data_IF_592849504755
#
_entry.id   IF_592849504755
#
_cell.length_a   1.000
_cell.length_b   1.000
_cell.length_c   1.000
_cell.angle_alpha   90.00
_cell.angle_beta   90.00
_cell.angle_gamma   90.00
#
_symmetry.space_group_name_H-M   'P 1'
#
loop_
_entity.id
_entity.type
_entity.pdbx_description
1 polymer ?
#
# COMPACT_ATOMS: atom_id res chain seq x y z
N UNK A 1 -8.44 11.07 20.08
CA UNK A 1 -7.94 10.81 21.93
C UNK A 1 -9.75 11.68 21.80
N UNK A 2 -10.16 11.93 21.76
CA UNK A 2 -11.60 13.24 22.55
C UNK A 2 -12.52 12.22 22.04
N UNK A 3 -12.98 11.53 20.68
CA UNK A 3 -13.66 10.82 20.14
C UNK A 3 -13.48 9.17 20.89
N UNK A 4 -12.15 9.00 21.77
CA UNK A 4 -12.06 7.61 21.75
C UNK A 4 -12.22 5.98 21.15
N UNK A 5 -11.59 6.68 19.57
CA UNK A 5 -11.59 6.30 18.54
C UNK A 5 -10.35 5.45 18.07
N UNK A 6 -10.10 3.80 18.55
CA UNK A 6 -8.73 3.26 17.73
C UNK A 6 -8.55 3.16 16.29
N UNK A 7 -7.02 3.77 15.90
CA UNK A 7 -6.99 3.84 14.25
C UNK A 7 -6.37 3.01 13.90
N UNK A 8 -6.50 2.30 13.10
CA UNK A 8 -5.21 1.47 11.97
C UNK A 8 -4.78 1.98 11.25
N UNK A 9 -3.44 1.93 11.43
CA UNK A 9 -2.44 2.71 10.32
C UNK A 9 -1.77 1.43 9.55
N UNK A 10 -2.10 1.52 8.07
CA UNK A 10 -1.47 0.45 7.58
C UNK A 10 -0.38 1.40 6.78
N UNK A 11 1.05 0.61 7.52
CA UNK A 11 2.39 1.16 7.11
C UNK A 11 2.87 -0.20 6.10
N UNK A 12 2.14 -0.62 5.55
CA UNK A 12 3.07 -1.90 3.96
C UNK A 12 3.10 -1.70 2.97
N UNK A 13 3.13 0.19 2.52
CA UNK A 13 3.60 0.86 1.84
C UNK A 13 4.75 1.87 2.43
N UNK A 14 4.60 2.36 3.81
CA UNK A 14 5.26 3.45 3.79
C UNK A 14 7.06 3.34 3.90
N UNK A 15 7.66 1.89 3.45
CA UNK A 15 9.01 2.11 3.52
C UNK A 15 9.14 3.15 1.58
N UNK A 16 8.65 3.01 1.21
CA UNK A 16 8.42 4.08 -0.24
C UNK A 16 8.95 5.73 0.05
N UNK A 17 8.21 5.96 1.54
CA UNK A 17 8.94 7.46 1.85
C UNK A 17 9.72 7.53 2.92
N UNK A 18 11.12 7.45 2.93
CA UNK A 18 12.17 7.47 4.06
C UNK A 18 12.11 9.12 4.77
N UNK A 19 11.35 10.13 4.31
CA UNK A 19 10.92 11.17 4.97
C UNK A 19 9.91 11.25 5.50
N UNK A 20 8.91 10.56 5.50
CA UNK A 20 7.18 10.38 5.93
C UNK A 20 6.84 10.96 7.30
N UNK A 21 7.87 11.15 8.48
CA UNK A 21 7.82 11.74 9.79
C UNK A 21 7.58 10.59 10.46
N UNK A 22 7.48 10.54 11.92
CA UNK A 22 6.57 9.74 12.37
C UNK A 22 5.68 9.18 12.50
N UNK A 23 5.24 7.73 12.30
CA UNK A 23 3.84 6.99 11.89
C UNK A 23 2.70 7.60 13.44
N UNK A 24 1.67 7.66 12.67
CA UNK A 24 0.92 7.97 13.82
C UNK A 24 0.62 7.11 15.12
N UNK A 25 0.98 6.07 15.17
CA UNK A 25 1.61 5.12 16.34
C UNK A 25 2.74 5.22 17.07
N UNK A 26 3.24 6.05 16.97
CA UNK A 26 4.35 7.11 17.52
C UNK A 26 3.68 8.11 18.56
N UNK A 27 3.08 9.09 17.70
CA UNK A 27 2.12 10.38 18.14
C UNK A 27 1.14 9.75 19.27
N UNK A 28 0.36 8.41 18.85
CA UNK A 28 -0.64 8.10 19.80
C UNK A 28 -0.75 6.64 19.92
N UNK A 29 0.45 6.38 20.48
CA UNK A 29 0.52 4.64 20.77
C UNK A 29 -0.58 3.98 21.42
N UNK A 30 -1.32 4.83 22.20
CA UNK A 30 -2.31 4.17 23.47
C UNK A 30 -3.64 4.07 22.53
N UNK A 31 -3.47 4.73 21.18
CA UNK A 31 -4.98 4.28 19.92
C UNK A 31 -4.82 4.41 18.86
N UNK A 32 -3.35 3.92 18.49
CA UNK A 32 -3.38 3.37 17.28
C UNK A 32 -3.04 2.17 17.36
N UNK A 33 -3.23 0.89 16.62
CA UNK A 33 -2.72 -0.38 15.52
C UNK A 33 -1.99 -0.23 14.63
N UNK A 34 -0.36 -0.31 14.13
CA UNK A 34 0.31 -0.20 13.40
C UNK A 34 0.18 -1.60 12.78
N UNK A 35 -0.33 -1.76 11.47
CA UNK A 35 -0.26 -2.66 10.93
C UNK A 35 0.95 -2.75 9.26
N UNK A 36 1.72 -3.59 9.36
CA UNK A 36 2.74 -3.88 8.37
C UNK A 36 2.94 -4.72 8.23
N UNK A 37 4.02 -5.10 6.81
CA UNK A 37 4.09 -6.81 6.61
C UNK A 37 5.53 -6.67 5.29
N UNK A 38 6.55 -7.71 5.45
CA UNK A 38 7.50 -7.99 4.70
C UNK A 38 6.88 -8.19 2.73
N UNK A 39 5.58 -8.01 2.74
CA UNK A 39 4.78 -8.52 1.83
C UNK A 39 5.52 -7.72 0.35
N UNK A 40 5.55 -6.48 0.64
CA UNK A 40 5.93 -5.02 -0.21
C UNK A 40 7.07 -5.19 -0.09
N UNK A 41 7.82 -5.15 0.75
CA UNK A 41 9.51 -5.05 0.91
C UNK A 41 10.57 -5.96 0.43
N UNK A 42 9.91 -7.29 0.36
CA UNK A 42 10.67 -8.45 0.03
C UNK A 42 9.99 -8.74 -1.26
N UNK A 43 8.31 -10.02 -0.79
CA UNK A 43 8.06 -10.63 -1.60
C UNK A 43 6.14 -10.48 -1.11
N UNK A 44 5.36 -11.38 -1.91
CA UNK A 44 4.19 -11.45 -1.61
C UNK A 44 3.78 -12.88 -1.29
N UNK A 45 5.13 -13.71 -1.89
CA UNK A 45 4.38 -14.88 -1.13
C UNK A 45 5.60 -15.40 0.25
N UNK A 46 6.54 -14.59 0.78
CA UNK A 46 6.80 -15.15 2.41
C UNK A 46 5.68 -14.86 3.20
N UNK A 47 4.51 -13.73 2.96
CA UNK A 47 3.53 -13.34 3.76
C UNK A 47 3.66 -13.37 5.19
N UNK A 48 4.52 -12.85 5.90
CA UNK A 48 4.95 -12.33 7.10
C UNK A 48 4.55 -11.04 7.39
N UNK A 49 3.26 -10.88 8.12
CA UNK A 49 3.05 -9.76 8.51
C UNK A 49 3.20 -9.33 10.48
N UNK A 50 3.26 -7.79 10.21
CA UNK A 50 3.16 -7.85 12.21
C UNK A 50 2.22 -6.47 12.50
N UNK A 51 2.59 -6.70 13.96
CA UNK A 51 1.29 -5.56 14.52
C UNK A 51 2.16 -4.67 15.07
N UNK A 52 2.37 -3.31 15.75
CA UNK A 52 2.24 -2.86 17.28
C UNK A 52 1.39 -2.15 17.46
N UNK A 53 1.32 -2.80 18.99
CA UNK A 53 -0.20 -2.48 19.19
C UNK A 53 -0.21 -1.71 20.46
N UNK A 54 -1.51 -1.13 21.41
CA UNK A 54 -1.64 -0.42 22.26
C UNK A 54 -1.78 -1.82 23.46
N UNK A 55 -0.84 -1.21 25.06
CA UNK A 55 -1.08 -2.17 25.41
C UNK A 55 -2.28 -2.70 25.98
N UNK A 56 -3.44 -2.12 26.43
CA UNK A 56 -4.74 -2.44 26.42
C UNK A 56 -5.62 -3.38 25.53
N UNK A 57 -4.82 -3.26 24.32
CA UNK A 57 -5.65 -4.03 22.83
C UNK A 57 -4.55 -5.64 22.83
N UNK A 58 -3.40 -5.65 23.72
CA UNK A 58 -2.42 -6.62 23.17
C UNK A 58 -3.22 -8.09 23.40
N UNK A 59 -3.89 -8.40 24.63
CA UNK A 59 -4.49 -9.55 24.88
C UNK A 59 -5.33 -9.64 23.91
N UNK A 60 -6.50 -9.24 23.64
CA UNK A 60 -7.65 -9.04 22.66
C UNK A 60 -6.48 -9.47 20.88
N UNK A 61 -6.05 -8.84 20.96
CA UNK A 61 -5.66 -9.22 19.27
C UNK A 61 -4.71 -10.26 19.19
N UNK A 62 -3.84 -10.20 19.92
CA UNK A 62 -3.53 -11.86 20.32
C UNK A 62 -4.25 -13.06 20.36
N UNK A 63 -5.47 -13.02 21.02
CA UNK A 63 -6.23 -13.46 20.84
C UNK A 63 -6.97 -14.37 19.69
N UNK A 64 -7.27 -12.77 19.23
CA UNK A 64 -8.02 -12.89 17.48
C UNK A 64 -6.92 -13.09 16.73
N UNK A 65 -5.48 -13.20 16.78
CA UNK A 65 -5.04 -13.66 15.62
C UNK A 65 -4.63 -14.99 16.02
N UNK A 66 -4.24 -15.72 16.80
CA UNK A 66 -4.45 -16.99 17.05
C UNK A 66 -5.94 -17.97 16.93
N UNK A 67 -7.10 -17.24 16.31
CA UNK A 67 -8.53 -18.13 16.29
C UNK A 67 -8.30 -18.02 14.80
N UNK A 68 -7.40 -16.85 14.21
CA UNK A 68 -7.90 -16.52 12.70
C UNK A 68 -6.37 -17.86 11.72
N UNK A 69 -5.11 -17.23 12.50
CA UNK A 69 -4.27 -18.01 11.67
C UNK A 69 -2.85 -18.38 12.35
N UNK A 70 -3.28 -18.69 13.91
CA UNK A 70 -2.59 -19.81 14.70
C UNK A 70 -1.26 -18.54 15.41
N UNK A 71 -0.21 -18.98 14.62
CA UNK A 71 0.99 -18.22 14.81
C UNK A 71 1.42 -17.91 12.85
N UNK A 72 2.46 -17.07 12.96
CA UNK A 72 3.10 -16.68 11.57
C UNK A 72 3.89 -17.94 11.42
N UNK A 73 4.03 -18.40 9.89
CA UNK A 73 4.24 -19.26 9.39
C UNK A 73 6.10 -19.38 9.60
N UNK A 74 6.80 -20.58 10.75
CA UNK A 74 7.96 -20.35 10.75
C UNK A 74 9.13 -20.40 9.85
N UNK A 75 8.78 -20.80 8.91
CA UNK A 75 9.73 -20.63 7.39
C UNK A 75 9.89 -19.33 7.32
N UNK A 76 8.66 -18.69 6.88
CA UNK A 76 8.10 -17.13 6.70
C UNK A 76 8.99 -16.12 8.09
N UNK A 77 8.80 -16.30 9.56
CA UNK A 77 9.52 -16.14 10.08
C UNK A 77 11.34 -15.99 10.00
N UNK A 78 11.38 -17.03 10.26
CA UNK A 78 13.25 -17.31 10.14
C UNK A 78 13.63 -16.64 8.99
N UNK A 79 12.93 -17.06 7.64
CA UNK A 79 13.86 -15.82 6.48
C UNK A 79 13.52 -14.74 6.69
N UNK A 80 12.56 -14.39 7.37
CA UNK A 80 12.46 -12.65 7.71
C UNK A 80 13.11 -11.85 8.36
N UNK A 81 13.32 -12.79 9.44
CA UNK A 81 14.29 -12.05 10.89
C UNK A 81 15.80 -12.32 10.16
N UNK A 82 16.12 -13.30 9.70
CA UNK A 82 17.29 -13.67 9.06
C UNK A 82 17.57 -12.36 8.16
N UNK A 83 16.72 -12.32 7.32
CA UNK A 83 17.06 -11.06 5.98
C UNK A 83 16.98 -9.59 6.24
N UNK A 84 16.11 -9.34 7.70
CA UNK A 84 16.20 -8.03 8.50
C UNK A 84 17.91 -7.87 8.98
N UNK A 85 18.34 -8.95 10.05
CA UNK A 85 19.71 -8.56 10.49
C UNK A 85 20.82 -8.94 9.93
N UNK A 86 20.59 -9.64 8.53
CA UNK A 86 21.97 -9.71 7.70
C UNK A 86 21.65 -8.45 6.97
N UNK A 87 20.68 -7.41 6.67
CA UNK A 87 20.62 -6.31 5.91
C UNK A 87 19.89 -6.27 4.87
N UNK A 88 19.64 -7.52 4.29
CA UNK A 88 19.04 -7.86 2.83
C UNK A 88 17.37 -6.88 2.31
N UNK A 89 17.09 -6.59 3.76
CA UNK A 89 15.51 -6.38 3.54
C UNK A 89 16.10 -4.47 2.87
N UNK A 90 17.06 -3.98 3.65
CA UNK A 90 17.24 -2.79 3.77
C UNK A 90 17.60 -2.36 2.20
N UNK A 91 18.25 -3.23 1.84
CA UNK A 91 18.69 -3.11 0.06
C UNK A 91 17.66 -3.40 -0.98
N UNK A 92 16.89 -4.88 -0.17
CA UNK A 92 15.60 -4.54 -1.18
C UNK A 92 14.87 -3.36 -1.28
N UNK A 93 13.96 -3.06 -0.15
CA UNK A 93 14.13 -1.25 0.58
C UNK A 93 14.46 -0.35 -0.50
N UNK A 94 15.58 0.03 -0.31
CA UNK A 94 16.60 0.71 -1.18
C UNK A 94 16.04 0.63 -2.64
N UNK A 95 16.41 -0.38 -3.58
CA UNK A 95 16.11 -1.35 -4.91
C UNK A 95 14.66 -0.68 -4.97
N UNK A 96 13.85 -1.10 -4.09
CA UNK A 96 12.18 -0.91 -4.54
C UNK A 96 12.05 0.81 -4.74
N UNK A 97 12.56 1.33 -3.76
CA UNK A 97 12.22 3.23 -4.00
C UNK A 97 12.70 3.07 -4.89
N UNK A 98 14.17 3.01 -6.04
CA UNK A 98 14.50 3.48 -7.04
C UNK A 98 13.75 3.10 -8.04
N UNK A 99 13.52 1.70 -8.18
CA UNK A 99 12.20 1.30 -8.97
C UNK A 99 11.19 1.71 -8.88
N UNK A 100 10.39 2.23 -8.54
CA UNK A 100 8.85 2.68 -8.20
C UNK A 100 9.20 4.30 -8.19
N UNK A 101 10.07 5.15 -8.07
CA UNK A 101 10.21 6.21 -8.50
C UNK A 101 10.53 6.29 -10.13
N UNK A 102 11.56 5.57 -10.77
CA UNK A 102 11.96 5.57 -11.91
C UNK A 102 10.84 4.97 -13.11
N UNK A 103 9.97 3.85 -12.52
CA UNK A 103 8.82 3.57 -13.11
C UNK A 103 7.40 4.92 -13.12
N UNK A 104 7.47 5.38 -12.07
CA UNK A 104 6.75 6.48 -11.64
C UNK A 104 7.36 7.61 -12.77
N UNK A 105 8.27 8.45 -13.16
CA UNK A 105 8.93 8.97 -13.57
C UNK A 105 8.79 8.52 -15.24
N UNK A 106 8.80 7.42 -15.25
CA UNK A 106 8.50 7.23 -16.93
C UNK A 106 7.41 6.73 -17.73
N UNK A 107 6.47 6.56 -16.74
CA UNK A 107 4.88 6.46 -16.71
C UNK A 107 4.30 8.30 -16.87
N UNK A 108 5.01 8.91 -15.71
CA UNK A 108 4.82 10.19 -16.42
C UNK A 108 4.71 11.01 -17.31
N UNK A 109 6.42 10.78 -18.20
CA UNK A 109 6.87 11.05 -19.15
C UNK A 109 6.13 10.85 -20.48
N UNK A 110 5.47 9.73 -20.64
CA UNK A 110 4.98 8.95 -21.28
C UNK A 110 3.26 9.51 -21.82
N UNK A 111 2.78 9.73 -20.47
CA UNK A 111 1.01 9.62 -20.55
C UNK A 111 0.93 11.52 -20.23
N UNK A 112 2.21 12.01 -19.59
CA UNK A 112 2.10 13.37 -19.79
C UNK A 112 2.50 14.05 -20.88
N UNK A 113 2.98 13.63 -22.15
CA UNK A 113 3.33 13.75 -23.60
C UNK A 113 2.10 13.17 -24.39
N UNK A 114 1.07 12.44 -23.93
CA UNK A 114 0.17 12.41 -24.47
C UNK A 114 -1.14 13.01 -24.28
N UNK A 115 -0.51 14.33 -23.36
CA UNK A 115 -1.81 15.20 -22.51
C UNK A 115 -2.80 14.67 -21.84
N UNK A 116 -1.90 13.24 -20.61
CA UNK A 116 -3.27 13.09 -19.39
C UNK A 116 -2.78 13.46 -18.52
N UNK A 117 -3.82 13.74 -17.29
CA UNK A 117 -3.56 14.30 -15.98
C UNK A 117 -3.46 12.64 -15.11
N UNK A 118 -2.33 13.43 -14.35
CA UNK A 118 -1.64 12.15 -13.47
C UNK A 118 -1.76 12.38 -12.14
N UNK A 119 -2.09 12.16 -11.04
CA UNK A 119 -2.33 12.43 -9.67
C UNK A 119 -1.62 11.26 -8.89
N UNK A 120 -0.64 11.88 -7.77
CA UNK A 120 -0.16 10.33 -6.50
C UNK A 120 1.25 10.76 -6.74
N UNK A 121 1.83 10.65 -5.52
CA UNK A 121 3.07 10.66 -5.30
C UNK A 121 4.19 9.89 -5.86
N UNK A 122 5.25 10.87 -5.99
CA UNK A 122 6.13 10.33 -7.17
C UNK A 122 7.05 8.97 -6.77
N UNK A 123 7.04 8.55 -5.73
CA UNK A 123 7.62 7.75 -5.25
C UNK A 123 6.81 6.29 -5.26
N UNK A 124 5.40 6.58 -4.99
CA UNK A 124 4.67 5.44 -5.18
C UNK A 124 4.66 4.34 -6.70
N UNK A 125 4.17 3.35 -6.33
CA UNK A 125 3.99 2.24 -7.07
C UNK A 125 2.91 2.45 -7.61
N UNK A 126 1.67 3.14 -7.71
CA UNK A 126 0.40 3.34 -8.56
C UNK A 126 -0.17 5.39 -8.45
N UNK A 127 -0.16 5.42 -9.31
CA UNK A 127 -0.44 6.65 -10.28
C UNK A 127 -2.05 6.79 -10.32
N UNK A 128 -3.04 8.04 -10.31
CA UNK A 128 -4.33 8.09 -10.82
C UNK A 128 -4.01 8.69 -12.20
N UNK A 129 -4.52 8.01 -13.23
CA UNK A 129 -5.14 8.94 -14.37
C UNK A 129 -6.57 9.56 -13.88
N UNK A 130 -6.53 10.74 -14.48
CA UNK A 130 -8.10 11.44 -14.66
C UNK A 130 -8.07 11.04 -16.41
N UNK A 131 -9.38 10.64 -16.32
CA UNK A 131 -10.02 10.70 -17.92
C UNK A 131 -10.75 11.38 -18.09
N UNK A 132 -10.05 12.03 -19.41
CA UNK A 132 -10.51 13.02 -20.52
C UNK A 132 -11.96 13.22 -20.74
N UNK A 133 -12.82 14.32 -20.67
CA UNK A 133 -14.14 14.37 -20.93
C UNK A 133 -14.92 13.12 -21.69
N UNK A 134 -15.74 12.29 -21.74
CA UNK A 134 -16.85 11.62 -22.01
C UNK A 134 -16.02 10.16 -21.97
N UNK A 135 -15.27 9.62 -21.32
CA UNK A 135 -14.87 8.38 -20.69
C UNK A 135 -15.47 8.50 -19.00
N UNK A 136 -15.89 7.29 -19.20
CA UNK A 136 -16.45 6.92 -17.65
C UNK A 136 -15.27 5.77 -17.33
N UNK A 137 -15.04 5.64 -15.82
CA UNK A 137 -14.23 4.59 -15.38
C UNK A 137 -14.00 3.55 -15.85
N UNK A 138 -15.90 2.76 -15.70
CA UNK A 138 -15.94 1.47 -16.28
C UNK A 138 -16.21 1.33 -18.13
N UNK A 139 -16.55 2.06 -18.39
CA UNK A 139 -16.11 1.60 -20.08
C UNK A 139 -14.71 1.81 -20.46
N UNK A 140 -13.82 3.00 -19.85
CA UNK A 140 -12.48 2.72 -20.23
C UNK A 140 -11.82 1.25 -19.79
N UNK A 141 -12.47 0.83 -18.78
CA UNK A 141 -11.61 -0.67 -18.30
C UNK A 141 -12.20 -1.56 -18.88
N UNK A 142 -13.22 -1.65 -19.78
CA UNK A 142 -13.89 -2.57 -20.60
C UNK A 142 -12.88 -2.04 -21.97
N UNK A 143 -12.93 -1.00 -22.20
CA UNK A 143 -12.18 -0.84 -23.80
C UNK A 143 -10.84 -1.12 -23.64
N UNK A 144 -9.86 -1.00 -22.43
CA UNK A 144 -8.50 -1.33 -22.46
C UNK A 144 -8.53 -2.86 -22.32
N UNK A 145 -9.58 -3.34 -21.51
CA UNK A 145 -9.11 -5.03 -21.37
C UNK A 145 -9.38 -5.31 -22.85
N UNK A 146 -10.03 -5.16 -23.71
CA UNK A 146 -10.42 -5.47 -24.94
C UNK A 146 -9.04 -5.47 -25.79
N UNK A 147 -8.08 -4.35 -25.53
CA UNK A 147 -6.39 -3.95 -25.58
C UNK A 147 -5.32 -4.79 -25.03
N UNK A 148 -6.32 -5.95 -24.31
CA UNK A 148 -4.99 -6.67 -23.26
C UNK A 148 -4.60 -5.54 -22.26
N UNK A 149 -4.85 -4.52 -21.66
CA UNK A 149 -4.55 -3.56 -20.94
C UNK A 149 -5.43 -3.53 -19.31
N UNK A 150 -5.19 -4.28 -18.50
CA UNK A 150 -5.56 -4.37 -17.31
C UNK A 150 -5.43 -2.65 -15.97
N UNK A 151 -6.54 -2.31 -15.42
CA UNK A 151 -6.47 -0.99 -15.19
C UNK A 151 -7.31 -1.27 -14.20
N UNK A 152 -7.58 -0.47 -13.13
CA UNK A 152 -8.65 -0.71 -11.36
C UNK A 152 -9.26 0.67 -12.29
N UNK A 153 -11.05 0.51 -12.25
CA UNK A 153 -11.61 1.91 -11.97
C UNK A 153 -11.58 2.69 -10.27
N UNK A 154 -11.70 3.79 -10.34
CA UNK A 154 -11.88 4.12 -8.93
C UNK A 154 -12.97 3.60 -8.19
N UNK A 155 -13.97 3.59 -8.36
CA UNK A 155 -15.50 2.59 -8.00
C UNK A 155 -14.90 1.90 -6.58
N UNK A 156 -13.87 0.86 -6.96
CA UNK A 156 -13.01 0.04 -6.34
C UNK A 156 -12.35 0.27 -5.05
N UNK A 157 -12.24 1.70 -5.10
CA UNK A 157 -11.52 2.18 -3.79
C UNK A 157 -12.45 3.26 -3.28
N UNK A 158 -13.70 3.21 -3.48
CA UNK A 158 -14.77 4.35 -2.94
C UNK A 158 -15.30 3.20 -1.40
N UNK A 159 -15.29 3.84 -0.50
CA UNK A 159 -15.80 3.36 0.98
C UNK A 159 -17.69 3.17 0.95
N UNK A 160 -18.05 4.11 0.14
CA UNK A 160 -19.44 4.87 0.69
C UNK A 160 -20.24 4.71 -0.74
N UNK A 161 -21.63 4.51 -0.81
CA UNK A 161 -22.12 4.66 -2.18
C UNK A 161 -21.96 6.14 -2.58
N UNK A 162 -21.94 6.49 -3.21
CA UNK A 162 -21.71 7.82 -4.52
C UNK A 162 -20.63 7.84 -5.16
N UNK A 163 -20.51 8.94 -6.42
CA UNK A 163 -20.29 9.03 -7.39
C UNK A 163 -18.39 8.87 -7.33
N UNK A 164 -17.90 8.16 -7.94
CA UNK A 164 -16.55 7.69 -8.01
C UNK A 164 -16.12 8.83 -8.99
N UNK A 165 -14.50 9.19 -8.96
CA UNK A 165 -14.51 10.27 -9.82
C UNK A 165 -14.13 9.66 -11.44
N UNK A 166 -14.33 9.86 -12.07
CA UNK A 166 -14.24 9.27 -13.70
C UNK A 166 -12.31 8.98 -13.89
N UNK A 167 -11.92 8.28 -13.11
CA UNK A 167 -10.39 8.12 -13.30
C UNK A 167 -10.01 6.19 -12.97
N UNK A 168 -8.72 6.02 -13.18
CA UNK A 168 -8.77 5.09 -13.16
C UNK A 168 -7.05 4.74 -12.26
N UNK A 169 -6.82 3.69 -11.60
CA UNK A 169 -5.41 3.01 -10.86
C UNK A 169 -4.90 2.59 -11.95
N UNK A 170 -3.64 3.45 -12.15
CA UNK A 170 -2.32 2.84 -12.57
C UNK A 170 -1.80 1.64 -11.78
N UNK A 171 -1.27 0.45 -12.00
CA UNK A 171 0.00 -0.09 -11.40
C UNK A 171 0.77 0.00 -12.05
N UNK A 172 2.34 0.54 -11.47
CA UNK A 172 3.59 0.65 -12.20
C UNK A 172 4.68 -0.71 -12.01
#
# INVERSE_FOLDING_TARGET
RELGIVAVEDAVYAFLAEDAGAPLAALAPEHVVLVDSLSKRVSPGLSLGFLVVPPALRHRLAAALRLGGWTAPGYALACGTAWIEEGSVAELVRRKRQDAQARNALARQVLGEAGLSLRGDPRAYHLWLDLPGGWRAETFVAAAARRRIAVSPAAEFAVGSGHAPDSVRLAL
#
